data_IF_961148808805
#
_entry.id   IF_961148808805
#
_cell.length_a   1.000
_cell.length_b   1.000
_cell.length_c   1.000
_cell.angle_alpha   90.00
_cell.angle_beta   90.00
_cell.angle_gamma   90.00
#
_symmetry.space_group_name_H-M   'P 1'
#
loop_
_entity.id
_entity.type
_entity.pdbx_description
1 polymer ?
#
# COMPACT_ATOMS: atom_id res chain seq x y z
N UNK A 1 10.30 7.00 -25.31
CA UNK A 1 9.38 6.24 -24.51
C UNK A 1 9.22 4.42 -25.03
N UNK A 2 8.94 3.68 -24.63
CA UNK A 2 8.58 2.27 -25.17
C UNK A 2 7.45 2.01 -24.86
N UNK A 3 6.36 2.19 -25.70
CA UNK A 3 4.71 1.98 -25.41
C UNK A 3 4.45 0.46 -24.96
N UNK A 4 5.13 -0.14 -24.95
CA UNK A 4 5.08 -1.70 -25.08
C UNK A 4 5.47 -2.06 -23.42
N UNK A 5 6.83 -1.51 -23.10
CA UNK A 5 7.07 -1.58 -21.71
C UNK A 5 6.39 -0.69 -20.65
N UNK A 6 6.04 0.17 -20.93
CA UNK A 6 5.06 0.81 -20.27
C UNK A 6 4.14 0.18 -19.96
N UNK A 7 2.74 -0.66 -20.74
CA UNK A 7 1.79 -1.22 -20.70
C UNK A 7 1.66 -2.35 -20.18
N UNK A 8 3.26 -3.26 -20.13
CA UNK A 8 3.70 -4.63 -19.03
C UNK A 8 3.67 -4.36 -18.03
N UNK A 9 4.52 -2.56 -17.68
CA UNK A 9 4.80 -2.56 -16.11
C UNK A 9 3.71 -1.99 -15.65
N UNK A 10 2.40 -0.92 -16.34
CA UNK A 10 1.34 -0.75 -16.03
C UNK A 10 0.47 -1.69 -15.60
N UNK A 11 0.69 -2.73 -16.11
CA UNK A 11 -0.43 -4.08 -16.00
C UNK A 11 0.37 -4.75 -14.75
N UNK A 12 1.52 -5.02 -14.85
CA UNK A 12 2.34 -5.79 -13.48
C UNK A 12 2.09 -4.59 -12.44
N UNK A 13 1.97 -3.61 -12.30
CA UNK A 13 1.62 -2.90 -11.62
C UNK A 13 0.12 -3.15 -10.52
N UNK A 14 -0.65 -3.25 -11.43
CA UNK A 14 -2.15 -3.34 -11.17
C UNK A 14 -2.07 -4.92 -10.86
N UNK A 15 -1.72 -5.54 -11.13
CA UNK A 15 -1.94 -6.96 -11.18
C UNK A 15 -1.08 -7.74 -9.23
N UNK A 16 -0.43 -7.27 -9.71
CA UNK A 16 0.86 -6.72 -8.12
C UNK A 16 -0.19 -6.83 -6.90
N UNK A 17 -0.64 -5.68 -6.84
CA UNK A 17 -1.24 -4.68 -6.00
C UNK A 17 -2.79 -5.40 -5.70
N UNK A 18 -3.23 -5.85 -6.61
CA UNK A 18 -4.23 -6.57 -6.83
C UNK A 18 -5.45 -5.61 -6.78
N UNK A 19 -5.27 -4.57 -7.93
CA UNK A 19 -6.18 -3.76 -7.91
C UNK A 19 -6.97 -4.16 -9.75
N UNK A 20 -8.75 -3.74 -8.96
CA UNK A 20 -9.38 -3.71 -10.76
C UNK A 20 -8.79 -2.15 -11.29
N UNK A 21 -9.48 -2.57 -12.19
CA UNK A 21 -9.04 -1.91 -13.50
C UNK A 21 -10.10 -0.12 -13.39
N UNK A 22 -10.89 -0.58 -12.90
CA UNK A 22 -12.00 0.59 -12.22
C UNK A 22 -11.78 1.20 -10.81
N UNK A 23 -10.75 1.13 -10.29
CA UNK A 23 -10.13 1.08 -8.62
C UNK A 23 -9.04 2.15 -9.35
N UNK A 24 -7.99 1.48 -10.18
CA UNK A 24 -6.88 1.96 -10.82
C UNK A 24 -7.12 3.08 -11.44
N UNK A 25 -8.28 3.18 -12.55
CA UNK A 25 -8.47 4.58 -13.10
C UNK A 25 -8.90 5.97 -12.10
N UNK A 26 -9.59 5.64 -11.42
CA UNK A 26 -9.42 7.22 -10.47
C UNK A 26 -8.12 7.70 -9.76
N UNK A 27 -7.71 6.62 -9.33
CA UNK A 27 -6.30 6.68 -8.57
C UNK A 27 -5.22 7.78 -8.98
N UNK A 28 -5.27 6.97 -10.87
CA UNK A 28 -3.99 7.58 -11.41
C UNK A 28 -4.54 9.24 -12.36
N UNK A 29 -5.90 9.02 -12.17
CA UNK A 29 -6.34 10.40 -12.72
C UNK A 29 -6.53 10.25 -14.37
N UNK A 30 -6.97 8.70 -14.66
CA UNK A 30 -7.91 8.09 -15.84
C UNK A 30 -9.11 7.35 -15.56
N UNK A 31 -9.88 8.02 -15.04
CA UNK A 31 -11.27 7.67 -14.60
C UNK A 31 -12.04 6.69 -15.95
N UNK A 32 -12.24 7.18 -17.24
CA UNK A 32 -12.35 6.54 -17.97
C UNK A 32 -12.93 5.09 -18.40
N UNK A 33 -13.89 4.38 -18.61
CA UNK A 33 -14.61 3.23 -19.23
C UNK A 33 -13.19 2.59 -20.05
N UNK A 34 -12.69 1.83 -19.57
CA UNK A 34 -11.73 0.96 -20.45
C UNK A 34 -10.47 1.61 -21.16
N UNK A 35 -10.53 2.96 -20.28
CA UNK A 35 -8.81 3.73 -20.46
C UNK A 35 -7.62 2.54 -19.63
N UNK A 36 -7.59 1.99 -18.80
CA UNK A 36 -6.98 1.36 -18.37
C UNK A 36 -6.22 0.35 -19.19
N UNK A 37 -7.27 -0.64 -20.10
CA UNK A 37 -7.26 -1.51 -20.63
C UNK A 37 -6.72 -1.17 -21.62
N UNK A 38 -6.78 -0.11 -22.53
CA UNK A 38 -6.51 0.82 -23.59
C UNK A 38 -4.82 0.41 -23.44
N UNK A 39 -4.47 1.35 -22.18
CA UNK A 39 -3.22 1.75 -21.97
C UNK A 39 -2.47 0.41 -21.70
N UNK A 40 -2.91 -0.55 -21.06
CA UNK A 40 -2.28 -2.23 -20.81
C UNK A 40 -2.02 -3.00 -22.18
N UNK A 41 -3.28 -2.56 -22.86
CA UNK A 41 -2.94 -3.70 -24.34
C UNK A 41 -1.93 -2.56 -25.68
N UNK A 42 -1.48 -1.28 -25.06
CA UNK A 42 -0.79 -0.37 -26.15
C UNK A 42 -1.32 0.19 -26.90
N UNK A 43 -3.00 0.43 -26.93
CA UNK A 43 -3.76 1.08 -28.12
C UNK A 43 -3.72 2.06 -27.56
N UNK A 44 -3.41 3.07 -26.87
CA UNK A 44 -3.02 4.39 -26.22
C UNK A 44 -1.70 4.31 -25.63
N UNK A 45 -0.66 5.94 -26.01
CA UNK A 45 -0.19 5.60 -24.88
C UNK A 45 -0.94 6.47 -23.85
N UNK A 46 -0.18 6.71 -22.85
CA UNK A 46 -0.52 7.49 -21.74
C UNK A 46 -0.69 8.97 -21.57
N UNK A 47 -1.14 9.94 -21.27
CA UNK A 47 -1.22 11.03 -21.19
C UNK A 47 -0.06 11.54 -19.95
N UNK A 48 0.40 12.75 -19.82
CA UNK A 48 1.08 13.36 -18.69
C UNK A 48 0.84 13.18 -17.03
N UNK A 49 -0.79 13.34 -16.90
CA UNK A 49 -1.38 12.51 -15.98
C UNK A 49 -1.60 11.46 -15.08
N UNK A 50 -1.74 10.31 -16.02
CA UNK A 50 -1.96 8.95 -15.89
C UNK A 50 -0.37 8.67 -15.33
N UNK A 51 0.85 9.00 -16.12
CA UNK A 51 1.92 8.80 -16.24
C UNK A 51 2.68 9.09 -15.03
N UNK A 52 2.34 10.62 -14.29
CA UNK A 52 2.80 11.11 -13.39
C UNK A 52 2.26 10.12 -11.64
N UNK A 53 0.40 10.21 -12.52
CA UNK A 53 -0.24 9.39 -11.40
C UNK A 53 0.16 8.08 -10.53
N UNK A 54 0.67 7.50 -11.64
CA UNK A 54 1.23 6.26 -11.80
C UNK A 54 2.72 6.39 -10.88
N UNK A 55 3.91 7.28 -11.44
CA UNK A 55 4.66 7.41 -10.64
C UNK A 55 4.40 7.47 -9.09
N UNK A 56 3.99 8.97 -9.01
CA UNK A 56 3.32 9.35 -7.29
C UNK A 56 3.01 8.01 -7.01
N UNK A 57 1.40 7.45 -7.12
CA UNK A 57 0.77 6.19 -6.67
C UNK A 57 1.77 5.57 -5.86
N UNK A 58 2.59 4.89 -6.69
CA UNK A 58 3.05 3.79 -6.59
C UNK A 58 4.74 3.89 -6.16
N UNK A 59 5.07 4.96 -5.75
CA UNK A 59 6.49 6.07 -5.23
C UNK A 59 7.38 5.49 -6.39
N UNK A 60 7.02 5.13 -7.72
CA UNK A 60 8.05 4.65 -8.85
C UNK A 60 8.72 5.72 -9.24
N UNK A 61 9.87 4.91 -10.44
CA UNK A 61 10.58 5.98 -11.21
C UNK A 61 10.04 6.14 -12.52
N UNK A 62 9.63 6.88 -13.11
CA UNK A 62 8.88 7.47 -14.30
C UNK A 62 9.68 6.98 -15.15
N UNK A 63 11.21 6.86 -14.89
CA UNK A 63 12.15 6.61 -16.13
C UNK A 63 11.54 5.09 -16.22
N UNK A 64 11.93 4.11 -15.17
CA UNK A 64 11.41 2.87 -15.36
C UNK A 64 10.04 2.86 -15.38
N UNK A 65 9.01 3.11 -15.13
CA UNK A 65 7.77 2.96 -16.10
C UNK A 65 7.33 2.94 -17.57
N UNK A 66 9.06 3.89 -18.29
CA UNK A 66 8.90 4.03 -19.85
C UNK A 66 9.70 3.20 -20.23
N UNK A 67 10.44 2.18 -19.31
CA UNK A 67 11.40 1.47 -19.86
C UNK A 67 12.94 1.91 -20.43
N UNK A 68 13.34 3.21 -19.92
CA UNK A 68 14.73 3.56 -19.61
C UNK A 68 15.59 2.75 -18.78
N UNK A 69 15.07 2.53 -17.96
CA UNK A 69 15.97 2.26 -17.02
C UNK A 69 15.29 0.59 -15.87
N UNK A 70 16.29 0.06 -14.95
CA UNK A 70 15.96 -1.53 -14.76
C UNK A 70 15.44 -1.51 -13.15
N UNK A 71 15.69 -0.84 -12.80
CA UNK A 71 15.22 0.13 -11.16
C UNK A 71 14.84 0.65 -11.09
N UNK A 72 13.35 0.15 -10.38
CA UNK A 72 12.05 1.13 -10.03
C UNK A 72 11.93 1.84 -9.19
N UNK A 73 12.91 1.99 -8.41
CA UNK A 73 12.97 2.56 -7.07
C UNK A 73 14.34 3.78 -7.38
N UNK A 74 14.11 4.82 -7.06
CA UNK A 74 15.28 6.00 -6.55
C UNK A 74 14.99 6.05 -4.85
N UNK A 75 16.20 6.60 -4.32
CA UNK A 75 15.90 7.23 -3.11
C UNK A 75 15.61 8.55 -3.14
N UNK A 76 16.09 9.46 -3.97
CA UNK A 76 15.40 10.78 -3.65
C UNK A 76 13.82 10.74 -4.41
N UNK A 77 13.12 9.53 -4.97
CA UNK A 77 11.88 9.68 -5.53
C UNK A 77 11.08 9.45 -4.00
N UNK A 78 11.54 8.34 -3.64
CA UNK A 78 11.00 7.47 -2.63
C UNK A 78 11.10 8.57 -1.01
N UNK A 79 12.16 9.24 -0.86
CA UNK A 79 12.33 10.29 0.28
C UNK A 79 11.46 11.79 0.29
N UNK A 80 11.23 11.37 -1.31
CA UNK A 80 10.50 13.32 -1.79
C UNK A 80 8.88 12.75 -1.29
N UNK A 81 8.60 11.84 -1.82
CA UNK A 81 7.25 11.05 -1.83
C UNK A 81 6.57 11.18 -0.06
N UNK A 82 8.25 10.47 0.85
CA UNK A 82 7.99 10.31 2.37
C UNK A 82 7.70 11.40 2.73
N UNK A 83 8.53 12.88 2.30
CA UNK A 83 8.29 14.40 3.25
C UNK A 83 7.09 14.63 3.61
N UNK A 84 6.11 14.25 2.90
CA UNK A 84 4.86 14.88 3.29
C UNK A 84 3.82 13.36 3.22
N UNK A 85 3.92 12.56 3.26
CA UNK A 85 3.02 11.70 3.21
C UNK A 85 2.17 11.44 4.70
N UNK A 86 2.63 11.72 6.05
CA UNK A 86 2.56 11.40 7.27
C UNK A 86 2.29 12.94 7.42
N UNK A 87 0.93 13.42 8.28
CA UNK A 87 -0.01 12.43 8.85
C UNK A 87 -0.98 12.19 7.97
N UNK A 88 -1.74 10.86 7.55
CA UNK A 88 -2.68 10.69 6.41
C UNK A 88 -4.07 10.80 6.52
N UNK A 89 -4.62 11.57 6.11
CA UNK A 89 -6.09 12.56 6.07
C UNK A 89 -7.01 12.00 5.01
N UNK A 90 -8.26 11.19 5.57
CA UNK A 90 -9.50 11.40 4.41
C UNK A 90 -10.24 12.37 4.51
N UNK A 91 -11.16 12.94 3.22
CA UNK A 91 -11.80 13.72 3.61
C UNK A 91 -12.95 13.07 3.55
N UNK A 92 -14.49 13.25 4.42
CA UNK A 92 -15.23 12.68 4.94
C UNK A 92 -16.91 13.92 5.08
N UNK A 93 -17.36 13.84 3.99
CA UNK A 93 -18.60 14.52 4.00
C UNK A 93 -17.88 15.96 4.79
N UNK A 94 -16.83 16.80 3.95
CA UNK A 94 -15.93 18.10 4.89
C UNK A 94 -15.07 17.98 5.70
N UNK A 95 -15.38 17.16 6.09
CA UNK A 95 -14.37 17.01 7.65
C UNK A 95 -13.14 16.25 7.52
N UNK A 96 -12.27 16.19 7.69
CA UNK A 96 -10.80 15.24 7.92
C UNK A 96 -10.32 14.48 8.89
N UNK A 97 -10.83 13.24 8.36
CA UNK A 97 -10.05 12.48 9.49
C UNK A 97 -9.17 11.50 9.30
N UNK A 98 -8.33 11.59 10.38
CA UNK A 98 -7.11 11.14 10.58
C UNK A 98 -7.18 9.74 10.42
N UNK A 99 -6.23 9.02 9.20
CA UNK A 99 -6.21 7.37 9.14
C UNK A 99 -4.77 6.72 9.51
N UNK A 100 -4.29 7.24 9.25
CA UNK A 100 -2.63 7.21 9.76
C UNK A 100 -1.47 8.11 10.39
N UNK A 101 -1.34 7.77 11.64
CA UNK A 101 -1.03 7.00 12.43
C UNK A 101 -2.59 7.09 13.11
N UNK A 102 -3.06 5.51 13.28
CA UNK A 102 -4.69 4.95 13.69
C UNK A 102 -4.69 5.45 14.80
N UNK A 103 -5.09 6.50 15.71
CA UNK A 103 -5.27 6.45 17.12
C UNK A 103 -4.00 6.17 17.76
N UNK A 104 -3.98 5.02 19.09
CA UNK A 104 -3.19 4.01 19.50
C UNK A 104 -3.01 2.69 19.40
N UNK A 105 -3.51 2.41 18.00
CA UNK A 105 -3.22 1.04 17.45
C UNK A 105 -2.06 0.81 16.54
N UNK A 106 -2.17 1.89 15.88
CA UNK A 106 -0.94 1.34 14.64
C UNK A 106 -0.26 3.53 14.54
N UNK A 107 0.55 3.52 15.35
CA UNK A 107 1.43 4.07 15.20
C UNK A 107 2.89 4.56 14.35
N UNK A 108 3.23 4.96 14.09
CA UNK A 108 4.15 5.11 13.10
C UNK A 108 6.12 4.82 13.84
N UNK A 109 6.63 4.07 13.08
CA UNK A 109 7.63 3.60 14.50
C UNK A 109 8.50 5.17 14.07
N UNK A 110 9.64 5.27 15.36
CA UNK A 110 10.93 6.04 15.59
C UNK A 110 11.79 6.06 14.24
N UNK A 111 11.66 4.72 14.05
CA UNK A 111 13.10 4.17 13.32
C UNK A 111 12.38 4.69 11.75
N UNK A 112 10.80 4.87 11.79
CA UNK A 112 10.33 5.46 10.33
C UNK A 112 10.23 6.78 10.49
N UNK A 113 9.98 7.37 11.58
CA UNK A 113 9.68 8.76 11.48
C UNK A 113 11.12 9.52 11.62
N UNK A 114 12.55 8.41 11.84
CA UNK A 114 13.45 9.18 11.54
C UNK A 114 14.35 9.49 10.37
N UNK A 115 14.61 9.79 9.50
CA UNK A 115 15.37 9.98 8.12
C UNK A 115 15.95 9.22 8.14
N UNK A 116 17.20 8.98 8.93
CA UNK A 116 18.74 8.42 8.66
C UNK A 116 18.53 6.60 9.20
N UNK A 117 17.77 6.71 10.50
CA UNK A 117 17.04 5.41 10.76
C UNK A 117 15.82 4.72 9.48
N UNK A 118 15.46 5.06 9.11
CA UNK A 118 14.73 4.77 7.97
C UNK A 118 15.17 4.54 6.98
N UNK A 119 15.95 4.85 6.54
CA UNK A 119 16.87 4.78 5.41
C UNK A 119 17.90 3.12 5.46
N UNK A 120 17.83 2.89 6.73
CA UNK A 120 19.01 1.63 7.54
C UNK A 120 18.06 0.91 8.04
N UNK A 121 17.28 0.91 8.27
CA UNK A 121 16.02 0.00 8.57
C UNK A 121 14.84 -1.22 7.62
N UNK A 122 14.80 0.80 6.29
CA UNK A 122 13.69 -0.13 5.39
C UNK A 122 14.27 -0.17 4.12
N UNK A 123 14.06 -1.18 3.40
CA UNK A 123 14.57 -1.32 1.93
C UNK A 123 13.69 0.09 1.00
N UNK A 124 14.26 0.26 0.34
CA UNK A 124 13.66 0.95 -1.43
C UNK A 124 12.10 0.53 -1.23
N UNK A 125 11.81 -0.72 -1.31
CA UNK A 125 10.69 -1.31 -1.86
C UNK A 125 9.55 -1.59 -0.73
N UNK A 126 9.93 -1.58 0.36
CA UNK A 126 9.11 -1.53 1.78
C UNK A 126 8.83 -0.30 1.86
N UNK A 127 9.76 0.51 1.71
CA UNK A 127 9.39 1.87 1.70
C UNK A 127 8.12 2.30 0.62
N UNK A 128 8.21 2.14 -0.65
CA UNK A 128 7.19 2.02 -1.57
C UNK A 128 6.13 1.41 -1.23
N UNK A 129 6.18 0.28 -0.94
CA UNK A 129 4.77 -0.51 -0.30
C UNK A 129 4.32 0.00 0.97
N UNK A 130 4.88 1.30 1.55
CA UNK A 130 4.35 2.14 2.49
C UNK A 130 3.45 3.02 2.21
N UNK A 131 4.31 3.62 1.00
CA UNK A 131 3.73 4.71 0.26
C UNK A 131 2.33 4.47 0.02
N UNK A 132 2.58 3.99 -1.44
CA UNK A 132 1.59 2.63 -1.78
C UNK A 132 0.05 2.60 -1.14
N UNK A 133 0.37 1.85 0.54
CA UNK A 133 -0.75 1.17 1.10
C UNK A 133 -1.11 2.77 1.89
N UNK A 134 -0.53 3.66 1.96
CA UNK A 134 -1.05 5.04 2.39
C UNK A 134 -2.18 5.26 2.07
N UNK A 135 -1.36 5.85 1.09
CA UNK A 135 -2.34 6.19 -0.44
C UNK A 135 -3.58 5.67 -0.90
N UNK A 136 -3.32 4.17 -0.93
CA UNK A 136 -4.37 3.58 -1.36
C UNK A 136 -5.52 3.11 -0.11
N UNK A 137 -5.14 3.35 1.23
CA UNK A 137 -6.10 3.10 2.13
C UNK A 137 -6.85 4.79 2.49
N UNK A 138 -6.45 5.94 2.09
CA UNK A 138 -7.18 7.40 2.02
C UNK A 138 -8.26 7.28 0.94
N UNK A 139 -7.40 6.32 0.11
CA UNK A 139 -8.63 6.04 -1.22
C UNK A 139 -10.03 5.49 -0.54
N UNK A 140 -9.61 4.26 0.35
CA UNK A 140 -10.84 3.42 0.19
C UNK A 140 -11.66 4.49 1.10
N UNK A 141 -11.02 4.78 2.35
CA UNK A 141 -12.09 5.53 3.40
C UNK A 141 -12.78 7.01 2.79
N UNK A 142 -12.12 7.44 1.42
CA UNK A 142 -12.57 8.39 0.54
C UNK A 142 -13.81 8.07 -0.70
N UNK A 143 -13.59 6.70 -0.86
CA UNK A 143 -14.88 5.83 -2.19
C UNK A 143 -15.56 5.44 -1.08
N UNK A 144 -15.65 4.72 -0.20
CA UNK A 144 -16.52 4.40 0.85
C UNK A 144 -16.47 4.27 2.64
N UNK A 145 -16.60 5.94 2.75
CA UNK A 145 -17.02 5.67 4.25
C UNK A 145 -17.28 4.96 5.63
N UNK A 146 -18.20 4.11 5.21
CA UNK A 146 -18.71 3.35 6.13
C UNK A 146 -17.43 2.11 6.50
N UNK A 147 -16.78 1.92 5.38
CA UNK A 147 -15.59 0.96 5.98
C UNK A 147 -14.92 1.24 7.25
N UNK A 148 -15.26 2.54 7.81
CA UNK A 148 -14.39 2.94 8.56
C UNK A 148 -15.23 2.14 10.37
N UNK A 149 -16.32 1.58 10.03
CA UNK A 149 -17.06 0.74 10.46
C UNK A 149 -16.41 -0.51 11.00
N UNK A 150 -15.61 -0.73 10.04
CA UNK A 150 -14.44 -1.95 10.28
C UNK A 150 -13.44 -1.55 11.55
N UNK A 151 -13.34 -0.73 11.72
CA UNK A 151 -11.95 -0.56 12.67
C UNK A 151 -12.18 -1.06 14.02
N UNK A 152 -13.73 -1.27 14.59
CA UNK A 152 -13.81 -2.07 15.30
C UNK A 152 -12.95 -3.74 15.44
N UNK A 153 -12.54 -3.61 14.62
CA UNK A 153 -11.68 -5.47 13.70
C UNK A 153 -10.03 -4.80 14.21
N UNK A 154 -9.55 -3.53 14.48
CA UNK A 154 -8.61 -3.48 14.08
C UNK A 154 -7.45 -4.14 15.28
N UNK A 155 -8.05 -3.71 16.77
CA UNK A 155 -6.90 -4.53 17.61
C UNK A 155 -6.92 -5.75 17.29
N UNK A 156 -7.63 -7.11 16.83
CA UNK A 156 -7.84 -8.24 17.05
C UNK A 156 -6.53 -8.43 15.65
N UNK A 157 -6.25 -7.79 14.70
CA UNK A 157 -5.22 -8.22 13.66
C UNK A 157 -4.26 -7.49 13.92
N UNK A 158 -4.18 -6.22 14.73
CA UNK A 158 -2.59 -5.24 14.73
C UNK A 158 -2.39 -5.71 16.00
N UNK A 159 -1.90 -6.72 16.66
CA UNK A 159 -1.55 -6.51 18.06
C UNK A 159 -0.41 -7.11 18.01
N UNK A 160 0.37 -6.42 19.55
CA UNK A 160 1.70 -5.95 19.31
C UNK A 160 2.20 -7.35 20.31
N UNK A 161 3.52 -7.53 19.85
CA UNK A 161 4.65 -8.78 20.52
C UNK A 161 4.53 -8.66 21.62
N UNK A 162 4.08 -7.81 22.67
CA UNK A 162 4.27 -7.66 24.20
C UNK A 162 3.29 -8.51 24.78
N UNK A 163 1.71 -9.40 24.49
CA UNK A 163 0.95 -10.01 24.80
C UNK A 163 1.44 -11.31 24.57
N UNK A 164 1.94 -11.56 24.23
CA UNK A 164 2.64 -13.34 23.69
C UNK A 164 3.17 -13.72 24.54
N UNK A 165 3.95 -13.39 26.15
CA UNK A 165 3.96 -13.68 27.50
C UNK A 165 3.23 -13.90 28.72
N UNK A 166 1.97 -13.77 28.23
CA UNK A 166 0.71 -13.60 29.61
C UNK A 166 -0.17 -14.03 29.00
N UNK A 167 -0.35 -14.39 27.29
CA UNK A 167 -1.78 -14.92 26.82
C UNK A 167 -1.91 -16.50 26.48
N UNK A 168 -1.12 -17.57 27.60
CA UNK A 168 -1.69 -18.69 27.48
C UNK A 168 -3.19 -19.23 27.75
N UNK A 169 -3.36 -18.26 27.91
CA UNK A 169 -5.30 -18.29 29.43
C UNK A 169 -6.24 -18.17 28.32
N UNK A 170 -5.65 -17.02 27.18
CA UNK A 170 -6.60 -15.78 26.96
C UNK A 170 -7.39 -15.89 25.18
N UNK A 171 -6.64 -16.69 24.63
CA UNK A 171 -6.11 -17.53 23.66
C UNK A 171 -8.04 -18.40 23.24
N UNK A 172 -8.82 -18.93 24.59
CA UNK A 172 -9.47 -19.78 24.75
C UNK A 172 -11.15 -18.42 24.12
N UNK A 173 -11.00 -17.96 24.34
CA UNK A 173 -12.57 -16.73 24.68
C UNK A 173 -12.54 -15.92 23.38
N UNK A 174 -12.02 -16.30 22.11
CA UNK A 174 -12.71 -15.46 20.54
C UNK A 174 -13.38 -16.93 20.37
N UNK A 175 -14.92 -16.65 20.66
CA UNK A 175 -15.80 -17.42 19.96
C UNK A 175 -15.64 -18.32 18.54
N UNK A 176 -16.26 -19.33 18.60
CA UNK A 176 -15.45 -19.50 16.81
C UNK A 176 -16.30 -18.62 15.70
N UNK A 177 -17.03 -17.97 16.02
CA UNK A 177 -18.24 -17.60 15.23
C UNK A 177 -17.17 -16.30 14.72
N UNK A 178 -17.10 -15.16 15.90
CA UNK A 178 -16.09 -13.98 16.21
C UNK A 178 -14.71 -14.48 15.57
N UNK A 179 -14.27 -15.34 15.63
CA UNK A 179 -12.80 -16.07 14.61
C UNK A 179 -13.14 -15.81 13.14
N UNK A 180 -14.67 -16.75 13.06
CA UNK A 180 -14.88 -16.92 11.46
C UNK A 180 -15.14 -15.85 10.79
N UNK A 181 -16.07 -14.99 11.51
CA UNK A 181 -16.49 -13.40 10.98
C UNK A 181 -15.44 -12.88 10.46
N UNK A 182 -13.99 -12.68 11.86
CA UNK A 182 -12.84 -12.08 11.20
C UNK A 182 -12.12 -12.21 10.22
N UNK A 183 -11.87 -14.14 9.90
CA UNK A 183 -11.13 -14.33 9.20
C UNK A 183 -12.17 -14.21 7.69
N UNK A 184 -13.60 -13.90 7.67
CA UNK A 184 -13.62 -13.26 6.28
C UNK A 184 -13.97 -12.24 6.54
N UNK A 185 -14.15 -10.97 6.83
CA UNK A 185 -14.03 -9.82 6.98
C UNK A 185 -12.68 -9.14 6.59
N UNK A 186 -11.35 -9.82 6.96
CA UNK A 186 -9.55 -9.58 7.12
C UNK A 186 -9.57 -10.27 5.26
N UNK A 187 -10.33 -11.34 4.30
CA UNK A 187 -9.83 -11.43 3.33
C UNK A 187 -10.88 -10.94 2.36
N UNK A 188 -12.08 -10.06 3.03
CA UNK A 188 -12.87 -9.60 1.92
C UNK A 188 -12.37 -7.95 2.01
N UNK A 189 -11.77 -7.13 2.92
CA UNK A 189 -11.70 -5.91 3.34
C UNK A 189 -10.41 -5.63 2.91
N UNK A 190 -10.08 -4.60 1.99
CA UNK A 190 -9.17 -4.01 1.50
C UNK A 190 -8.77 -2.88 2.98
N UNK A 191 -9.60 -1.95 3.57
CA UNK A 191 -9.46 -1.33 4.53
C UNK A 191 -8.26 -2.60 5.47
N UNK A 192 -8.80 -3.95 6.29
CA UNK A 192 -8.48 -4.71 7.21
C UNK A 192 -6.71 -4.62 6.50
N UNK A 193 -7.03 -5.24 5.06
CA UNK A 193 -5.88 -5.84 4.61
C UNK A 193 -4.73 -4.41 5.05
N UNK A 194 -4.83 -3.67 4.23
CA UNK A 194 -4.34 -2.25 4.29
C UNK A 194 -3.28 -1.99 5.84
N UNK A 195 -4.32 -1.75 6.94
CA UNK A 195 -3.57 -1.57 8.15
C UNK A 195 -3.17 -3.09 8.48
N UNK A 196 -3.06 -4.16 8.08
CA UNK A 196 -2.42 -5.62 8.77
C UNK A 196 -0.89 -5.38 7.84
N UNK A 197 -1.10 -5.26 6.64
CA UNK A 197 0.33 -4.94 5.50
C UNK A 197 0.77 -3.85 6.38
N UNK A 198 0.94 -3.00 6.64
CA UNK A 198 1.63 -1.60 6.88
C UNK A 198 1.48 -1.92 8.64
N UNK A 199 1.01 -2.82 9.22
CA UNK A 199 1.88 -3.39 10.61
C UNK A 199 2.79 -4.54 10.33
N UNK A 200 2.23 -5.43 9.53
CA UNK A 200 3.58 -6.25 8.80
C UNK A 200 4.56 -5.76 8.48
N UNK A 201 4.57 -4.67 7.76
CA UNK A 201 6.10 -4.04 7.41
C UNK A 201 6.49 -3.17 8.62
N UNK A 202 6.05 -2.47 9.45
CA UNK A 202 6.86 -1.75 10.33
C UNK A 202 7.13 -2.63 11.59
N UNK A 203 6.37 -3.85 11.85
CA UNK A 203 7.07 -4.27 13.23
C UNK A 203 7.45 -5.54 12.75
N UNK A 204 7.46 -6.55 11.67
CA UNK A 204 7.80 -7.79 11.33
C UNK A 204 8.79 -7.83 9.57
N UNK A 205 8.02 -7.31 8.87
CA UNK A 205 9.38 -7.17 8.06
C UNK A 205 10.50 -6.58 7.89
N UNK A 206 10.70 -5.42 8.47
CA UNK A 206 12.16 -4.53 9.07
C UNK A 206 12.64 -4.98 9.71
N UNK A 207 12.47 -6.09 10.28
CA UNK A 207 13.66 -7.15 11.28
C UNK A 207 14.46 -7.77 10.23
N UNK A 208 13.80 -8.11 8.62
CA UNK A 208 15.20 -8.69 8.05
C UNK A 208 16.25 -7.82 7.64
N UNK A 209 17.43 -7.88 7.35
CA UNK A 209 18.65 -7.34 6.48
C UNK A 209 17.87 -6.22 5.52
N UNK A 210 18.37 -5.18 5.00
CA UNK A 210 17.98 -4.23 3.92
C UNK A 210 18.26 -5.19 2.58
N UNK A 211 18.84 -5.97 2.37
CA UNK A 211 19.20 -6.54 1.12
C UNK A 211 18.29 -7.80 1.44
N UNK A 212 17.64 -8.43 2.15
CA UNK A 212 16.74 -9.79 1.95
C UNK A 212 15.44 -9.33 2.49
N UNK A 213 15.11 -7.85 2.74
CA UNK A 213 13.74 -7.77 2.61
C UNK A 213 13.12 -7.82 1.93
N UNK A 214 12.02 -8.81 1.60
CA UNK A 214 10.89 -8.71 0.61
C UNK A 214 9.62 -7.75 1.03
N UNK A 215 9.25 -7.28 0.03
CA UNK A 215 8.29 -6.26 -0.55
C UNK A 215 6.91 -7.22 -0.15
N UNK A 216 5.97 -6.66 0.22
CA UNK A 216 4.56 -7.18 -0.13
C UNK A 216 4.15 -7.06 -1.08
N UNK A 217 4.35 -6.10 -2.33
CA UNK A 217 4.29 -5.57 -3.48
C UNK A 217 5.85 -6.04 -4.70
N UNK A 218 5.98 -7.04 -4.74
CA UNK A 218 6.70 -7.83 -5.77
C UNK A 218 6.90 -7.48 -7.07
N UNK A 219 7.33 -6.44 -7.41
CA UNK A 219 7.38 -5.83 -8.73
C UNK A 219 8.60 -6.37 -9.69
N UNK A 220 9.20 -7.13 -8.88
CA UNK A 220 11.07 -7.36 -9.64
C UNK A 220 10.35 -9.14 -9.74
N UNK A 221 9.78 -9.49 -9.39
CA UNK A 221 9.47 -10.79 -9.99
C UNK A 221 8.47 -10.96 -11.53
N UNK A 222 9.01 -10.94 -12.17
CA UNK A 222 8.10 -11.87 -13.64
C UNK A 222 7.58 -12.71 -13.35
N UNK A 223 6.28 -12.54 -13.17
CA UNK A 223 5.43 -14.15 -13.47
C UNK A 223 5.39 -14.11 -14.67
N UNK A 224 6.21 -14.52 -16.04
CA UNK A 224 6.03 -15.02 -16.90
C UNK A 224 4.89 -15.52 -17.06
N UNK A 225 3.38 -14.70 -17.82
CA UNK A 225 2.20 -15.04 -18.15
C UNK A 225 1.90 -14.55 -19.31
#
# INVERSE_FOLDING_TARGET
MNSAIFSKRLKLLRLTHKLKSNTLGPLIGSPGKGSISRLENAKNNPGFIPLTGLAEFFAIDLEWLVGRVNKPYREEIISYEEKNLFPIYANIEKKSVEILPYQNLLSLPEDYVDLTLRKKTYSLALRADIIFLSRYLKYIVEDDPSVLELSEYLPLILRPQSENKSEGKRALLIGETVRAKLLTSLDESSYLKCYSLLYSIFYVKKLAPIDQQIPVFNIMVSKEQ
#
